data_IF_671318738092
#
_entry.id   IF_671318738092
#
_cell.length_a   1.000
_cell.length_b   1.000
_cell.length_c   1.000
_cell.angle_alpha   90.00
_cell.angle_beta   90.00
_cell.angle_gamma   90.00
#
_symmetry.space_group_name_H-M   'P 1'
#
loop_
_entity.id
_entity.type
_entity.pdbx_description
1 polymer ?
#
# COMPACT_ATOMS: atom_id res chain seq x y z
N UNK A 1 -29.74 -13.99 10.21
CA UNK A 1 -28.86 -14.12 9.20
C UNK A 1 -27.77 -15.34 9.90
N UNK A 2 -27.65 -16.37 9.22
CA UNK A 2 -27.23 -17.77 9.81
C UNK A 2 -26.02 -17.60 9.46
N UNK A 3 -25.53 -17.85 10.44
CA UNK A 3 -23.75 -18.23 10.65
C UNK A 3 -23.20 -18.49 9.57
N UNK A 4 -23.75 -19.25 8.31
CA UNK A 4 -22.71 -19.41 7.53
C UNK A 4 -23.06 -18.72 6.54
N UNK A 5 -23.89 -17.80 6.18
CA UNK A 5 -24.05 -16.45 5.58
C UNK A 5 -23.28 -15.48 5.79
N UNK A 6 -23.04 -15.48 6.97
CA UNK A 6 -22.23 -14.33 7.59
C UNK A 6 -21.00 -14.47 7.58
N UNK A 7 -20.25 -15.55 7.49
CA UNK A 7 -18.76 -16.30 6.60
C UNK A 7 -18.72 -15.97 5.47
N UNK A 8 -19.88 -16.55 4.65
CA UNK A 8 -19.72 -16.23 3.00
C UNK A 8 -19.66 -15.00 2.77
N UNK A 9 -20.30 -14.11 3.14
CA UNK A 9 -20.17 -12.18 3.06
C UNK A 9 -19.10 -11.97 3.32
N UNK A 10 -18.17 -12.25 4.78
CA UNK A 10 -16.79 -12.21 5.26
C UNK A 10 -15.57 -12.71 4.03
N UNK A 11 -15.84 -13.33 3.38
CA UNK A 11 -14.93 -14.14 2.64
C UNK A 11 -15.27 -13.82 0.98
N UNK A 12 -16.57 -12.95 0.66
CA UNK A 12 -16.57 -12.52 -0.25
C UNK A 12 -16.02 -11.48 -0.45
N UNK A 13 -15.74 -10.37 0.42
CA UNK A 13 -15.42 -8.97 0.72
C UNK A 13 -14.29 -9.29 1.33
N UNK A 14 -13.18 -10.05 1.10
CA UNK A 14 -12.05 -10.13 1.97
C UNK A 14 -11.60 -10.54 0.00
N UNK A 15 -11.89 -11.19 -0.46
CA UNK A 15 -11.77 -12.06 -1.69
C UNK A 15 -11.83 -10.34 -2.82
N UNK A 16 -12.90 -9.84 -2.85
CA UNK A 16 -12.86 -9.23 -3.15
C UNK A 16 -12.08 -7.95 -3.14
N UNK A 17 -11.63 -7.17 -1.97
CA UNK A 17 -10.71 -6.21 -1.19
C UNK A 17 -9.41 -6.53 -1.87
N UNK A 18 -9.12 -8.14 -1.58
CA UNK A 18 -7.75 -8.55 -1.99
C UNK A 18 -7.55 -8.33 -3.88
N UNK A 19 -8.27 -8.79 -4.78
CA UNK A 19 -8.45 -8.64 -5.77
C UNK A 19 -8.36 -7.19 -6.42
N UNK A 20 -9.03 -6.21 -5.52
CA UNK A 20 -8.59 -4.42 -5.94
C UNK A 20 -7.67 -3.76 -4.80
N UNK A 21 -6.54 -4.95 -3.96
CA UNK A 21 -5.57 -4.39 -3.35
C UNK A 21 -3.96 -4.60 -4.54
N UNK A 22 -4.26 -5.97 -5.21
CA UNK A 22 -3.67 -6.51 -6.25
C UNK A 22 -3.72 -5.46 -8.08
N UNK A 23 -4.78 -5.26 -7.92
CA UNK A 23 -4.78 -4.26 -9.23
C UNK A 23 -4.07 -2.90 -8.70
N UNK A 24 -4.32 -2.30 -7.78
CA UNK A 24 -3.62 -0.76 -7.11
C UNK A 24 -2.50 -1.29 -7.39
N UNK A 25 -1.76 -2.27 -6.46
CA UNK A 25 -0.06 -2.70 -6.60
C UNK A 25 0.18 -2.74 -8.19
N UNK A 26 -0.24 -3.56 -9.02
CA UNK A 26 0.13 -3.71 -10.29
C UNK A 26 0.38 -1.95 -11.21
N UNK A 27 -1.17 -1.07 -10.86
CA UNK A 27 -0.87 0.14 -11.28
C UNK A 27 -0.03 1.24 -10.54
N UNK A 28 0.21 0.89 -9.49
CA UNK A 28 1.84 1.38 -8.81
C UNK A 28 3.04 1.26 -9.11
N UNK A 29 3.16 -0.26 -9.76
CA UNK A 29 4.36 -0.52 -9.68
C UNK A 29 4.31 -0.72 -11.33
N UNK A 30 3.35 -0.44 -12.12
CA UNK A 30 3.41 0.40 -13.49
C UNK A 30 4.31 1.87 -13.66
N UNK A 31 3.31 2.61 -12.62
CA UNK A 31 3.57 3.95 -12.91
C UNK A 31 5.22 3.81 -12.14
N UNK A 32 5.44 3.23 -11.13
CA UNK A 32 7.01 3.53 -10.76
C UNK A 32 7.87 3.09 -11.91
N UNK A 33 7.43 2.28 -12.68
CA UNK A 33 8.68 1.75 -13.29
C UNK A 33 8.76 2.75 -14.36
N UNK A 34 7.78 3.86 -14.99
CA UNK A 34 7.82 4.62 -15.74
C UNK A 34 8.97 5.62 -15.03
N UNK A 35 8.74 6.25 -13.85
CA UNK A 35 9.60 6.78 -12.83
C UNK A 35 11.27 6.68 -13.21
N UNK A 36 11.33 5.50 -13.18
CA UNK A 36 12.81 5.07 -12.90
C UNK A 36 13.96 5.74 -14.14
N UNK A 37 13.33 6.13 -15.28
CA UNK A 37 13.73 7.13 -15.81
C UNK A 37 13.63 8.41 -15.63
N UNK A 38 13.35 8.79 -14.61
CA UNK A 38 13.48 10.32 -14.15
C UNK A 38 13.82 10.62 -12.87
N UNK A 39 15.45 10.77 -12.75
CA UNK A 39 15.70 10.83 -11.20
C UNK A 39 15.50 11.61 -10.36
N UNK A 40 15.35 13.00 -10.76
CA UNK A 40 14.50 14.06 -9.56
C UNK A 40 12.71 13.87 -9.29
N UNK A 41 12.13 12.53 -9.74
CA UNK A 41 10.81 12.33 -9.04
C UNK A 41 11.20 11.18 -8.70
N UNK A 42 12.18 9.88 -8.72
CA UNK A 42 12.29 9.07 -8.13
C UNK A 42 12.94 9.73 -6.09
N UNK A 43 13.30 10.74 -5.91
CA UNK A 43 13.93 11.39 -5.04
C UNK A 43 12.46 12.27 -4.30
N UNK A 44 11.83 12.39 -4.89
CA UNK A 44 10.68 13.24 -4.71
C UNK A 44 9.80 12.56 -4.09
N UNK A 45 9.34 11.21 -4.81
CA UNK A 45 8.54 10.00 -4.37
C UNK A 45 9.02 9.41 -2.69
N UNK A 46 10.22 9.28 -2.84
CA UNK A 46 10.79 9.13 -1.65
C UNK A 46 11.04 9.85 -0.32
N UNK A 47 10.94 11.36 -0.23
CA UNK A 47 10.84 11.92 0.33
C UNK A 47 9.65 12.35 0.54
N UNK A 48 8.29 12.15 -0.06
CA UNK A 48 6.98 12.30 0.46
C UNK A 48 6.82 11.12 1.00
N UNK A 49 7.29 9.86 0.77
CA UNK A 49 7.10 8.77 1.47
C UNK A 49 7.30 8.59 3.00
N UNK A 50 8.77 9.28 2.51
CA UNK A 50 9.20 9.66 4.41
C UNK A 50 8.40 10.83 5.13
N UNK A 51 7.92 11.65 4.60
CA UNK A 51 7.13 12.39 5.35
C UNK A 51 5.93 12.00 5.34
N UNK A 52 5.49 10.99 4.89
CA UNK A 52 3.92 10.27 5.39
C UNK A 52 4.35 9.41 6.37
N UNK A 53 4.95 8.59 6.32
CA UNK A 53 5.40 7.77 7.14
C UNK A 53 6.02 8.48 8.62
N UNK A 54 6.62 10.12 8.74
CA UNK A 54 6.69 10.54 10.07
C UNK A 54 5.52 10.92 10.50
N UNK A 55 4.36 11.22 9.60
CA UNK A 55 3.28 12.06 10.18
C UNK A 55 2.19 10.58 10.38
N UNK A 56 2.09 9.38 9.66
CA UNK A 56 1.74 7.93 10.47
C UNK A 56 2.26 8.13 12.11
N UNK A 57 3.63 7.88 12.07
CA UNK A 57 4.37 7.13 13.41
C UNK A 57 3.56 8.61 14.67
N UNK A 58 3.70 10.28 14.02
CA UNK A 58 3.04 10.85 15.06
C UNK A 58 1.54 10.76 15.47
N UNK A 59 0.78 10.05 14.47
CA UNK A 59 -0.82 10.37 14.61
C UNK A 59 -1.40 8.64 15.22
N UNK A 60 -0.48 7.85 14.89
CA UNK A 60 -0.98 6.74 15.02
C UNK A 60 -0.67 6.16 16.20
N UNK A 61 -1.95 5.38 17.23
CA UNK A 61 -1.67 4.22 17.94
C UNK A 61 -1.68 3.28 17.98
N UNK A 62 -1.79 2.71 16.55
CA UNK A 62 -2.31 1.12 15.67
C UNK A 62 -0.79 0.98 15.06
N UNK A 63 -0.04 0.00 15.62
CA UNK A 63 0.67 -0.46 15.23
C UNK A 63 0.71 -1.77 14.03
N UNK A 64 -0.66 -1.99 13.48
CA UNK A 64 -0.99 -3.31 12.28
C UNK A 64 -1.03 -1.92 11.16
N UNK A 65 -1.62 -0.59 11.25
CA UNK A 65 -1.67 0.36 10.80
C UNK A 65 -0.52 0.45 10.24
N UNK A 66 0.27 1.13 10.79
CA UNK A 66 2.23 1.55 10.82
C UNK A 66 2.88 0.62 9.76
N UNK A 67 2.69 -0.97 10.26
CA UNK A 67 3.02 -1.98 9.51
C UNK A 67 2.57 -1.79 8.25
N UNK A 68 1.28 -1.82 8.04
CA UNK A 68 0.90 -2.46 6.47
C UNK A 68 1.43 -1.24 5.90
N UNK A 69 1.69 0.10 6.11
CA UNK A 69 2.47 1.49 6.21
C UNK A 69 3.47 0.93 5.12
N UNK A 70 4.20 0.28 6.24
CA UNK A 70 5.76 0.03 6.25
C UNK A 70 6.12 -0.94 5.02
N UNK A 71 5.28 -1.79 4.87
CA UNK A 71 5.16 -2.84 3.97
C UNK A 71 5.24 -2.19 2.23
N UNK A 72 4.18 -1.19 1.98
CA UNK A 72 3.82 -0.66 0.87
C UNK A 72 4.90 0.58 0.91
N UNK A 73 5.36 0.68 1.57
CA UNK A 73 6.58 2.19 1.48
C UNK A 73 7.37 0.84 0.86
N UNK A 74 8.14 -0.18 1.68
CA UNK A 74 9.19 -0.26 1.29
C UNK A 74 9.15 -0.89 -0.10
N UNK A 75 8.03 -1.81 -0.81
CA UNK A 75 7.53 -2.27 -1.54
C UNK A 75 8.06 -0.79 -2.79
N UNK A 76 7.79 -0.06 -2.34
CA UNK A 76 8.23 1.38 -3.56
C UNK A 76 8.76 1.67 -3.47
N UNK A 77 9.91 1.56 -2.65
CA UNK A 77 11.73 2.10 -2.47
C UNK A 77 11.91 0.90 -3.53
N UNK A 78 11.98 -0.79 -2.86
CA UNK A 78 12.53 -1.60 -3.70
C UNK A 78 11.96 -1.62 -5.56
N UNK A 79 10.76 -0.94 -5.79
CA UNK A 79 11.13 -0.65 -7.13
C UNK A 79 11.29 -0.09 -7.51
N UNK A 80 11.13 1.37 -6.98
CA UNK A 80 12.58 2.61 -7.88
C UNK A 80 13.93 2.21 -7.63
N UNK A 81 14.18 1.33 -7.08
CA UNK A 81 15.65 0.55 -7.42
C UNK A 81 16.11 0.44 -8.55
#
# INVERSE_FOLDING_TARGET
>A
MDLQEQIAVIVHTVSHQGGRIDALSATLAATLNLVKTSPGLKEAIEGQLEKHYANLLARSENPQYVAGFESVRDAVINTLK
#
